data_IF_602656433871
#
_entry.id   IF_602656433871
#
_cell.length_a   1.000
_cell.length_b   1.000
_cell.length_c   1.000
_cell.angle_alpha   90.00
_cell.angle_beta   90.00
_cell.angle_gamma   90.00
#
_symmetry.space_group_name_H-M   'P 1'
#
loop_
_entity.id
_entity.type
_entity.pdbx_description
1 polymer ?
#
# COMPACT_ATOMS: atom_id res chain seq x y z
N UNK A 1 -29.46 7.23 11.30
CA UNK A 1 -30.36 6.71 12.27
C UNK A 1 -30.37 5.19 12.18
N UNK A 2 -29.41 4.76 10.79
CA UNK A 2 -29.65 2.94 10.86
C UNK A 2 -29.18 2.47 11.94
N UNK A 3 -27.78 3.07 12.72
CA UNK A 3 -26.82 2.19 13.85
C UNK A 3 -27.61 1.93 14.80
N UNK A 4 -28.89 2.62 15.40
CA UNK A 4 -29.79 2.81 16.23
C UNK A 4 -30.95 2.25 15.97
N UNK A 5 -31.55 1.94 14.46
CA UNK A 5 -32.72 0.56 14.15
C UNK A 5 -31.91 -0.32 14.54
N UNK A 6 -31.19 -0.43 14.23
CA UNK A 6 -30.00 -1.99 14.24
C UNK A 6 -29.64 -2.44 15.27
N UNK A 7 -29.61 -1.16 16.87
CA UNK A 7 -29.11 -1.54 17.96
C UNK A 7 -27.48 -2.20 18.06
N UNK A 8 -26.62 -1.26 16.94
CA UNK A 8 -25.59 -1.23 17.06
C UNK A 8 -24.85 -0.26 17.40
N UNK A 9 -23.85 -0.50 18.23
CA UNK A 9 -23.54 1.19 18.64
C UNK A 9 -22.73 1.72 17.16
N UNK A 10 -22.59 3.16 17.12
CA UNK A 10 -22.02 3.78 16.33
C UNK A 10 -20.73 3.22 16.49
N UNK A 11 -19.67 3.45 17.27
CA UNK A 11 -18.25 3.45 17.53
C UNK A 11 -17.87 1.55 17.24
N UNK A 12 -18.75 0.32 17.09
CA UNK A 12 -18.56 -0.85 16.58
C UNK A 12 -19.10 -1.20 14.81
N UNK A 13 -19.36 -0.33 14.49
CA UNK A 13 -20.18 0.27 12.92
C UNK A 13 -18.78 0.49 12.26
N UNK A 14 -18.02 1.69 13.21
CA UNK A 14 -17.18 2.40 12.19
C UNK A 14 -15.71 1.55 12.73
N UNK A 15 -15.71 0.54 13.54
CA UNK A 15 -15.05 0.33 14.00
C UNK A 15 -14.55 -1.24 12.89
N UNK A 16 -16.02 -1.86 12.90
CA UNK A 16 -15.53 -2.79 11.91
C UNK A 16 -15.49 -2.69 10.64
N UNK A 17 -16.39 -1.52 10.10
CA UNK A 17 -16.19 -0.45 8.77
C UNK A 17 -14.60 -0.41 8.71
N UNK A 18 -13.57 -0.03 9.51
CA UNK A 18 -11.99 0.48 9.50
C UNK A 18 -11.39 -1.05 9.22
N UNK A 19 -11.74 -1.99 10.14
CA UNK A 19 -11.12 -3.47 10.26
C UNK A 19 -11.32 -4.41 8.67
N UNK A 20 -12.60 -3.76 8.00
CA UNK A 20 -12.76 -4.28 6.97
C UNK A 20 -12.25 -3.72 5.93
N UNK A 21 -10.93 -3.22 6.16
CA UNK A 21 -10.30 -2.34 5.32
C UNK A 21 -10.05 -3.43 3.69
N UNK A 22 -10.67 -3.16 2.92
CA UNK A 22 -10.68 -3.46 1.62
C UNK A 22 -8.92 -3.47 1.62
N UNK A 23 -8.17 -4.87 1.01
CA UNK A 23 -7.43 -4.79 0.22
C UNK A 23 -6.91 -4.57 -1.05
N UNK A 24 -6.80 -3.12 -1.02
CA UNK A 24 -6.05 -2.69 -2.33
C UNK A 24 -5.17 -3.58 -2.93
N UNK A 25 -5.76 -4.19 -4.17
CA UNK A 25 -5.12 -5.17 -4.66
C UNK A 25 -4.19 -4.64 -5.46
N UNK A 26 -4.31 -3.35 -6.23
CA UNK A 26 -3.19 -2.90 -7.01
C UNK A 26 -1.97 -2.29 -5.88
N UNK A 27 -2.55 -1.87 -4.85
CA UNK A 27 -1.91 -1.76 -3.47
C UNK A 27 -0.63 -3.02 -3.53
N UNK A 28 -1.35 -4.03 -3.48
CA UNK A 28 -0.44 -5.42 -3.11
C UNK A 28 0.35 -5.67 -4.38
N UNK A 29 -0.02 -5.42 -5.52
CA UNK A 29 0.72 -5.56 -6.62
C UNK A 29 2.36 -4.47 -7.30
N UNK A 30 2.05 -3.13 -6.76
CA UNK A 30 2.95 -2.27 -6.98
C UNK A 30 3.88 -2.60 -5.19
N UNK A 31 3.25 -2.93 -4.33
CA UNK A 31 4.57 -3.71 -3.09
C UNK A 31 5.12 -4.72 -3.24
N UNK A 32 4.45 -5.78 -4.61
CA UNK A 32 5.39 -6.74 -4.70
C UNK A 32 6.79 -6.44 -5.94
N UNK A 33 6.18 -5.55 -6.89
CA UNK A 33 7.38 -4.71 -8.13
C UNK A 33 8.28 -3.88 -7.11
N UNK A 34 8.15 -3.28 -5.89
CA UNK A 34 8.87 -2.41 -5.57
C UNK A 34 10.07 -3.49 -4.46
N UNK A 35 9.40 -4.74 -3.88
CA UNK A 35 10.02 -5.52 -3.11
C UNK A 35 10.99 -6.26 -4.35
N UNK A 36 10.48 -6.33 -5.66
CA UNK A 36 11.16 -7.55 -6.65
C UNK A 36 12.20 -6.23 -7.19
N UNK A 37 11.96 -5.17 -7.47
CA UNK A 37 13.22 -4.57 -7.83
C UNK A 37 14.72 -3.97 -7.06
N UNK A 38 13.82 -4.26 -5.34
CA UNK A 38 15.06 -3.89 -4.01
C UNK A 38 15.93 -5.11 -4.16
N UNK A 39 15.01 -6.13 -4.13
CA UNK A 39 15.79 -7.07 -4.17
C UNK A 39 16.98 -7.36 -5.28
N UNK A 40 16.46 -7.01 -6.60
CA UNK A 40 17.52 -7.23 -7.60
C UNK A 40 18.63 -5.97 -7.79
N UNK A 41 18.33 -5.17 -7.09
CA UNK A 41 19.69 -4.04 -6.45
C UNK A 41 20.43 -4.37 -5.30
N UNK A 42 20.50 -5.52 -5.05
CA UNK A 42 21.25 -5.90 -3.53
C UNK A 42 20.90 -5.12 -2.50
N UNK A 43 19.50 -5.14 -2.52
CA UNK A 43 19.05 -4.08 -1.09
C UNK A 43 19.43 -2.31 -1.02
N UNK A 44 20.19 -2.36 -2.03
CA UNK A 44 20.78 -1.08 -1.78
C UNK A 44 20.30 0.32 -2.50
N UNK A 45 19.17 0.13 -3.64
CA UNK A 45 18.60 1.10 -4.13
C UNK A 45 17.54 1.73 -3.42
N UNK A 46 17.73 2.95 -3.48
CA UNK A 46 16.94 4.00 -2.57
C UNK A 46 15.53 4.89 -3.53
N UNK A 47 14.51 5.00 -2.79
CA UNK A 47 13.15 5.46 -3.34
C UNK A 47 13.61 6.25 -4.81
N UNK A 48 14.66 6.83 -4.80
CA UNK A 48 15.02 7.77 -6.02
C UNK A 48 14.91 6.35 -6.94
N UNK A 49 15.59 5.31 -7.26
CA UNK A 49 16.43 4.92 -7.84
C UNK A 49 15.42 3.58 -8.48
N UNK A 50 14.21 3.20 -7.21
CA UNK A 50 13.30 2.70 -7.26
C UNK A 50 12.17 3.23 -8.43
N UNK A 51 12.17 4.21 -7.91
CA UNK A 51 11.12 4.90 -9.00
C UNK A 51 11.31 5.08 -10.37
N UNK A 52 12.83 4.95 -10.81
CA UNK A 52 13.40 5.40 -12.15
C UNK A 52 13.46 4.21 -12.42
N UNK A 53 13.54 2.79 -11.89
CA UNK A 53 13.72 1.77 -12.44
C UNK A 53 12.07 1.24 -12.75
N UNK A 54 11.24 1.21 -11.81
CA UNK A 54 9.86 0.82 -12.09
C UNK A 54 9.52 1.42 -13.40
N UNK A 55 9.45 2.88 -13.60
CA UNK A 55 9.26 4.07 -15.05
C UNK A 55 9.80 3.16 -16.35
N UNK A 56 11.28 2.61 -15.87
CA UNK A 56 11.54 2.13 -17.49
C UNK A 56 10.83 0.82 -17.32
N UNK A 57 10.55 -0.03 -16.56
CA UNK A 57 9.03 -1.44 -16.63
C UNK A 57 7.87 -1.05 -16.91
N UNK A 58 7.76 0.79 -17.06
CA UNK A 58 6.71 1.10 -17.64
C UNK A 58 5.18 0.89 -16.45
N UNK A 59 5.79 0.70 -14.78
CA UNK A 59 4.99 1.11 -13.59
C UNK A 59 5.39 2.77 -13.47
N UNK A 60 3.93 3.41 -13.56
CA UNK A 60 4.07 5.02 -13.68
C UNK A 60 3.79 5.31 -11.40
N UNK A 61 4.75 5.13 -10.71
CA UNK A 61 4.55 5.38 -9.77
C UNK A 61 5.00 6.73 -9.07
N UNK A 62 4.74 7.19 -7.88
CA UNK A 62 5.40 8.56 -7.56
C UNK A 62 6.03 7.89 -6.35
N UNK A 63 7.43 8.76 -6.29
CA UNK A 63 8.11 8.76 -5.14
C UNK A 63 7.70 8.50 -3.88
N UNK A 64 6.93 9.24 -3.24
CA UNK A 64 6.06 9.01 -2.13
C UNK A 64 5.57 7.99 -1.77
N UNK A 65 4.91 6.98 -2.58
CA UNK A 65 3.85 6.10 -2.76
C UNK A 65 5.42 4.81 -2.55
N UNK A 66 6.42 4.70 -3.39
CA UNK A 66 7.40 4.36 -3.50
C UNK A 66 7.81 3.90 -1.89
N UNK A 67 8.32 5.24 -1.49
CA UNK A 67 8.40 5.57 -0.09
C UNK A 67 8.30 4.79 1.19
N UNK A 68 6.54 5.05 1.05
CA UNK A 68 5.81 4.39 1.88
C UNK A 68 5.65 2.92 1.83
N UNK A 69 5.38 2.25 0.69
CA UNK A 69 5.93 0.60 -0.01
C UNK A 69 7.07 0.28 0.96
N UNK A 70 8.08 0.87 0.34
CA UNK A 70 9.27 0.46 0.88
C UNK A 70 9.57 0.64 2.82
N UNK A 71 9.26 1.62 3.08
CA UNK A 71 8.83 1.29 4.47
C UNK A 71 7.95 0.37 5.14
N UNK A 72 6.77 -0.30 4.24
CA UNK A 72 6.14 -1.31 4.42
C UNK A 72 6.89 -2.92 4.70
N UNK A 73 8.02 -2.58 3.60
CA UNK A 73 8.82 -3.76 3.29
C UNK A 73 9.96 -4.54 4.64
N UNK A 74 10.53 -3.39 5.08
CA UNK A 74 10.95 -2.84 7.02
C UNK A 74 11.18 -2.11 7.21
#
# INVERSE_FOLDING_TARGET
MVCKAFEVSRSSYYDYRRRRSVVDGERVVLRADVNRIFRKSRSSAGSRMITTMLKDEGVVIGRFKVRRLMSELG
#
